data_IF_194274913295
#
_entry.id   IF_194274913295
#
_cell.length_a   1.000
_cell.length_b   1.000
_cell.length_c   1.000
_cell.angle_alpha   90.00
_cell.angle_beta   90.00
_cell.angle_gamma   90.00
#
_symmetry.space_group_name_H-M   'P 1'
#
loop_
_entity.id
_entity.type
_entity.pdbx_description
1 polymer ?
#
# COMPACT_ATOMS: atom_id res chain seq x y z
N UNK A 1 -16.10 -3.82 -34.39
CA UNK A 1 -14.69 -3.88 -34.35
C UNK A 1 -14.91 -3.11 -32.60
N UNK A 2 -14.69 -3.37 -31.66
CA UNK A 2 -14.77 -2.29 -30.27
C UNK A 2 -13.81 -1.75 -30.42
N UNK A 3 -14.15 -0.37 -30.65
CA UNK A 3 -13.54 0.97 -30.36
C UNK A 3 -12.98 0.94 -28.77
N UNK A 4 -11.45 1.07 -28.76
CA UNK A 4 -11.26 1.13 -27.48
C UNK A 4 -11.91 2.04 -26.40
N UNK A 5 -12.25 2.20 -25.67
CA UNK A 5 -12.99 3.33 -25.09
C UNK A 5 -12.19 3.63 -23.71
N UNK A 6 -10.77 4.09 -24.15
CA UNK A 6 -9.84 4.64 -23.48
C UNK A 6 -9.54 6.17 -23.85
N UNK A 7 -10.80 7.00 -23.25
CA UNK A 7 -10.42 8.54 -23.20
C UNK A 7 -10.43 9.12 -21.86
N UNK A 8 -8.73 9.49 -21.80
CA UNK A 8 -8.06 10.13 -20.86
C UNK A 8 -7.20 11.01 -21.12
N UNK A 9 -7.20 12.57 -20.48
CA UNK A 9 -6.96 13.65 -21.03
C UNK A 9 -5.31 13.61 -20.67
N UNK A 10 -4.69 12.86 -20.20
CA UNK A 10 -3.58 13.00 -19.67
C UNK A 10 -2.96 13.31 -18.14
N UNK A 11 -1.87 14.32 -17.62
CA UNK A 11 -2.23 14.75 -16.45
C UNK A 11 -2.98 15.83 -16.35
N UNK A 12 -3.09 16.23 -15.23
CA UNK A 12 -3.78 15.14 -14.02
C UNK A 12 -4.63 14.28 -13.80
N UNK A 13 -5.22 14.10 -14.37
CA UNK A 13 -6.83 13.80 -14.65
C UNK A 13 -6.57 12.04 -14.81
N UNK A 14 -5.34 11.43 -15.22
CA UNK A 14 -5.25 10.07 -15.07
C UNK A 14 -4.77 9.62 -13.59
N UNK A 15 -3.83 10.41 -13.47
CA UNK A 15 -2.96 9.75 -11.53
C UNK A 15 -3.94 10.27 -11.03
N UNK A 16 -5.67 11.19 -10.78
CA UNK A 16 -6.52 11.18 -9.86
C UNK A 16 -7.06 9.99 -10.16
N UNK A 17 -7.49 9.61 -11.39
CA UNK A 17 -8.32 8.71 -11.57
C UNK A 17 -7.83 7.21 -11.04
N UNK A 18 -6.70 7.01 -11.29
CA UNK A 18 -5.72 6.15 -10.61
C UNK A 18 -5.46 5.56 -9.16
N UNK A 19 -5.63 6.84 -8.62
CA UNK A 19 -5.48 6.78 -6.69
C UNK A 19 -6.74 6.97 -6.51
N UNK A 20 -7.43 6.75 -7.16
CA UNK A 20 -9.25 6.77 -6.57
C UNK A 20 -9.57 5.31 -6.65
N UNK A 21 -8.81 4.77 -7.74
CA UNK A 21 -9.34 2.94 -8.21
C UNK A 21 -8.16 2.19 -7.18
N UNK A 22 -7.13 2.80 -6.63
CA UNK A 22 -6.31 2.12 -5.91
C UNK A 22 -7.15 2.69 -4.18
N UNK A 23 -7.89 2.90 -3.99
CA UNK A 23 -8.00 3.18 -3.00
C UNK A 23 -7.87 4.53 -2.29
N UNK A 24 -6.47 4.67 -2.27
CA UNK A 24 -6.22 6.25 -1.53
C UNK A 24 -5.66 7.29 -2.34
N UNK A 25 -7.17 8.22 -2.38
CA UNK A 25 -7.70 8.91 -3.06
C UNK A 25 -6.52 10.55 -2.48
N UNK A 26 -6.49 10.07 -1.47
CA UNK A 26 -5.98 11.29 -0.04
C UNK A 26 -4.37 11.42 -0.72
N UNK A 27 -3.85 10.33 -1.55
CA UNK A 27 -2.30 10.29 -2.22
C UNK A 27 -2.45 10.96 -3.41
N UNK A 28 -3.48 11.13 -4.25
CA UNK A 28 -3.63 12.05 -5.75
C UNK A 28 -2.59 12.74 -5.60
N UNK A 29 -2.92 13.94 -4.91
CA UNK A 29 -1.95 15.34 -4.56
C UNK A 29 -0.25 15.31 -4.08
N UNK A 30 -0.03 14.61 -4.00
CA UNK A 30 1.39 14.05 -4.26
C UNK A 30 1.80 13.34 -4.95
N UNK A 31 1.05 11.87 -5.36
CA UNK A 31 1.41 11.77 -6.90
C UNK A 31 1.82 12.64 -7.71
N UNK A 32 0.95 13.44 -8.05
CA UNK A 32 0.78 14.24 -9.21
C UNK A 32 1.68 15.34 -8.79
N UNK A 33 2.78 15.36 -7.57
CA UNK A 33 4.20 15.61 -7.81
C UNK A 33 5.31 15.02 -8.23
N UNK A 34 5.15 14.00 -8.20
CA UNK A 34 6.22 13.11 -8.80
C UNK A 34 6.38 13.13 -10.69
N UNK A 35 7.26 13.83 -10.83
CA UNK A 35 7.47 14.08 -12.11
C UNK A 35 7.32 12.61 -13.18
N UNK A 36 7.92 11.44 -12.43
CA UNK A 36 7.74 10.33 -13.23
C UNK A 36 6.39 10.02 -13.38
N UNK A 37 5.07 9.96 -12.72
CA UNK A 37 4.22 9.74 -13.06
C UNK A 37 3.68 10.72 -13.51
N UNK A 38 3.89 11.34 -14.04
CA UNK A 38 3.18 12.63 -15.43
C UNK A 38 3.82 11.73 -16.63
N UNK A 39 5.26 11.61 -16.36
CA UNK A 39 5.56 11.01 -17.85
C UNK A 39 5.43 9.97 -18.33
N UNK A 40 4.92 8.89 -17.17
CA UNK A 40 3.75 7.68 -17.28
C UNK A 40 2.97 7.53 -17.93
N UNK A 41 2.35 9.09 -17.19
CA UNK A 41 0.63 9.62 -17.90
C UNK A 41 0.29 9.65 -19.42
N UNK A 42 1.60 10.65 -19.77
CA UNK A 42 1.80 11.07 -21.05
C UNK A 42 2.06 9.72 -21.99
N UNK A 43 2.74 8.83 -21.61
CA UNK A 43 3.02 7.27 -22.58
C UNK A 43 1.72 7.13 -23.07
N UNK A 44 0.96 6.88 -21.59
CA UNK A 44 -0.09 6.00 -21.90
C UNK A 44 -1.04 7.05 -22.79
N UNK A 45 -1.48 8.06 -22.72
CA UNK A 45 -2.32 8.68 -23.55
C UNK A 45 -1.33 8.71 -24.86
N UNK A 46 0.01 8.88 -25.45
CA UNK A 46 0.27 8.68 -26.90
C UNK A 46 -0.40 7.24 -27.06
N UNK A 47 0.00 6.10 -26.31
CA UNK A 47 -0.54 4.92 -27.04
C UNK A 47 -1.86 5.00 -27.68
N UNK A 48 -2.94 5.85 -26.32
CA UNK A 48 -4.17 5.56 -27.02
C UNK A 48 -4.24 6.09 -28.23
N UNK A 49 -3.78 7.56 -28.16
CA UNK A 49 -3.93 8.47 -29.42
C UNK A 49 -3.19 7.56 -30.74
N UNK A 50 -2.36 6.46 -30.36
CA UNK A 50 -1.84 5.58 -31.48
C UNK A 50 -2.18 5.18 -31.99
N UNK A 51 -3.41 4.31 -30.78
CA UNK A 51 -4.14 3.36 -31.20
C UNK A 51 -5.56 4.00 -31.82
N UNK A 52 -5.77 5.19 -31.94
CA UNK A 52 -7.06 5.75 -32.41
C UNK A 52 -7.00 6.03 -34.02
N UNK A 53 -5.65 6.87 -33.85
CA UNK A 53 -5.05 7.17 -35.23
C UNK A 53 -4.75 5.74 -36.45
N UNK A 54 -5.05 4.17 -35.99
CA UNK A 54 -4.51 3.21 -36.46
C UNK A 54 -2.98 2.52 -36.89
N UNK A 55 -2.03 3.42 -35.54
CA UNK A 55 -0.55 3.76 -35.82
C UNK A 55 -0.42 2.39 -34.66
N UNK A 56 1.04 2.04 -34.95
CA UNK A 56 1.49 0.94 -33.77
C UNK A 56 1.94 1.71 -32.68
N UNK A 57 1.03 0.64 -31.22
CA UNK A 57 1.34 1.29 -29.97
C UNK A 57 2.28 0.92 -29.23
N UNK A 58 3.22 -0.70 -29.66
CA UNK A 58 3.86 -1.61 -29.00
C UNK A 58 5.09 -0.96 -28.47
N UNK A 59 5.49 0.01 -29.25
CA UNK A 59 6.72 0.83 -28.93
C UNK A 59 6.80 1.60 -28.01
N UNK A 60 5.51 2.46 -27.68
CA UNK A 60 5.34 3.30 -26.73
C UNK A 60 5.32 2.71 -25.27
N UNK A 61 4.06 1.54 -25.51
CA UNK A 61 3.71 1.02 -24.32
C UNK A 61 5.31 0.08 -23.89
N UNK A 62 6.15 -0.84 -24.83
CA UNK A 62 7.53 -1.31 -24.22
C UNK A 62 7.70 0.10 -23.63
N UNK A 63 8.10 1.34 -23.44
CA UNK A 63 8.95 2.25 -23.44
C UNK A 63 8.10 2.38 -22.00
N UNK A 64 6.49 2.49 -21.81
CA UNK A 64 6.07 2.63 -20.63
C UNK A 64 6.19 2.14 -19.58
N UNK A 65 6.11 0.94 -19.86
CA UNK A 65 6.44 -0.77 -19.36
C UNK A 65 7.86 -0.44 -18.58
N UNK A 66 8.85 -0.05 -19.27
CA UNK A 66 10.18 0.00 -19.11
C UNK A 66 10.67 1.03 -17.76
N UNK A 67 9.53 2.15 -17.87
CA UNK A 67 9.61 3.11 -16.58
C UNK A 67 8.40 2.61 -15.64
N UNK A 68 7.98 1.89 -15.48
CA UNK A 68 7.12 1.31 -14.82
C UNK A 68 8.02 0.64 -13.73
N UNK A 69 8.96 -0.15 -14.84
CA UNK A 69 9.80 -0.92 -13.62
C UNK A 69 11.17 -0.22 -13.17
N UNK A 70 11.20 1.32 -14.13
CA UNK A 70 11.93 2.01 -13.06
C UNK A 70 11.09 2.48 -11.70
N UNK A 71 10.27 3.17 -11.87
CA UNK A 71 9.33 2.86 -10.87
C UNK A 71 9.20 2.11 -9.21
N UNK A 72 9.13 0.70 -9.76
CA UNK A 72 9.13 -0.04 -9.01
C UNK A 72 10.63 -0.39 -8.44
N UNK A 73 11.83 -0.18 -8.81
CA UNK A 73 13.38 -0.20 -8.34
C UNK A 73 12.92 1.09 -7.52
N UNK A 74 12.63 2.11 -7.82
CA UNK A 74 13.06 2.94 -6.96
C UNK A 74 11.91 3.19 -5.51
N UNK A 75 10.49 2.37 -5.91
CA UNK A 75 9.87 2.32 -4.66
C UNK A 75 10.56 1.01 -3.93
N UNK A 76 11.14 0.28 -4.08
CA UNK A 76 12.07 -1.15 -3.45
C UNK A 76 12.81 -0.76 -2.60
N UNK A 77 13.98 0.31 -3.29
CA UNK A 77 14.92 1.61 -2.91
C UNK A 77 14.33 1.84 -1.89
N UNK A 78 13.65 3.15 -1.69
CA UNK A 78 12.54 3.83 -0.72
C UNK A 78 12.61 2.92 0.50
N UNK A 79 11.64 1.45 0.66
CA UNK A 79 11.57 1.01 1.33
C UNK A 79 12.57 0.39 1.91
N UNK A 80 13.92 -0.06 0.96
CA UNK A 80 15.30 -0.29 1.77
C UNK A 80 15.48 0.51 2.83
N UNK A 81 15.72 2.02 2.34
CA UNK A 81 16.43 3.08 3.12
C UNK A 81 15.25 3.21 4.38
N UNK A 82 13.99 3.07 4.12
CA UNK A 82 13.11 3.71 5.33
C UNK A 82 13.22 2.26 6.84
N UNK A 83 13.54 1.03 6.09
CA UNK A 83 14.05 -0.31 6.73
C UNK A 83 15.48 -0.06 7.37
N UNK A 84 16.44 0.15 6.79
CA UNK A 84 17.51 0.29 6.92
C UNK A 84 17.51 1.63 8.06
N UNK A 85 16.86 2.41 8.47
CA UNK A 85 16.83 3.87 8.93
C UNK A 85 16.02 3.21 10.73
N UNK A 86 15.06 2.34 10.22
CA UNK A 86 14.36 2.02 11.38
C UNK A 86 14.96 1.01 12.35
N UNK A 87 15.67 0.37 11.45
CA UNK A 87 16.69 -0.64 12.48
C UNK A 87 17.82 0.20 13.12
N UNK A 88 18.31 1.24 12.77
CA UNK A 88 19.39 1.73 12.83
C UNK A 88 18.87 2.81 14.31
N UNK A 89 17.84 3.30 14.45
CA UNK A 89 17.06 4.17 15.02
C UNK A 89 16.57 3.19 16.65
N UNK A 90 15.97 2.14 16.25
CA UNK A 90 15.80 1.07 17.32
C UNK A 90 17.17 0.72 18.13
N UNK A 91 18.04 0.32 17.09
CA UNK A 91 19.45 0.11 17.78
C UNK A 91 20.26 1.51 18.62
N UNK A 92 19.60 2.56 18.04
CA UNK A 92 20.34 3.13 19.01
C UNK A 92 19.89 3.49 19.93
N UNK A 93 18.29 3.37 20.23
CA UNK A 93 17.49 2.93 21.31
C UNK A 93 17.46 2.11 22.16
N UNK A 94 18.01 0.92 21.69
CA UNK A 94 18.59 -0.34 22.70
C UNK A 94 19.79 -0.10 23.48
N UNK A 95 20.64 1.01 22.80
CA UNK A 95 22.11 1.13 23.23
C UNK A 95 21.82 1.84 24.57
N UNK A 96 21.43 3.07 23.85
CA UNK A 96 21.14 4.30 25.13
C UNK A 96 20.07 3.77 26.62
N UNK A 97 19.51 3.00 26.25
CA UNK A 97 17.84 2.88 26.90
C UNK A 97 18.24 1.37 27.37
N UNK A 98 19.50 0.72 27.10
CA UNK A 98 19.01 -0.76 27.16
C UNK A 98 17.83 -1.49 26.74
N UNK A 99 17.81 -3.23 27.19
CA UNK A 99 16.78 -3.77 26.12
C UNK A 99 14.81 -3.00 26.85
N UNK A 100 14.42 -2.97 25.77
CA UNK A 100 13.21 -2.54 26.32
C UNK A 100 12.99 -3.32 27.40
N UNK A 101 12.19 -3.21 28.34
CA UNK A 101 11.45 -4.25 29.48
C UNK A 101 10.29 -4.90 28.86
N UNK A 102 10.66 -6.20 28.91
CA UNK A 102 9.52 -7.16 28.82
C UNK A 102 8.48 -7.25 29.97
N UNK A 103 7.58 -5.91 30.06
CA UNK A 103 7.44 -5.70 31.48
C UNK A 103 6.23 -4.71 31.24
N UNK A 104 5.42 -5.63 30.06
CA UNK A 104 3.69 -4.95 30.08
C UNK A 104 2.75 -6.05 29.84
N UNK A 105 3.17 -7.50 30.12
CA UNK A 105 2.17 -8.40 29.98
C UNK A 105 1.95 -9.47 31.31
N UNK A 106 2.43 -8.98 32.42
CA UNK A 106 2.09 -9.75 32.93
C UNK A 106 0.86 -9.01 34.62
N UNK A 107 0.27 -9.31 34.51
CA UNK A 107 -0.81 -9.23 35.87
C UNK A 107 -2.56 -8.56 35.44
N UNK A 108 -2.93 -9.55 35.66
CA UNK A 108 -3.32 -11.40 36.07
C UNK A 108 -4.71 -11.75 36.33
N UNK A 109 -4.91 -12.63 35.59
CA UNK A 109 -6.54 -13.55 36.00
C UNK A 109 -6.86 -13.17 37.64
N UNK A 110 -8.07 -12.77 37.42
CA UNK A 110 -9.10 -12.47 38.84
C UNK A 110 -9.96 -14.30 38.57
N UNK A 111 -9.17 -15.44 39.14
CA UNK A 111 -10.12 -16.64 39.32
C UNK A 111 -10.79 -16.50 40.25
N UNK A 112 -12.03 -15.68 39.40
CA UNK A 112 -13.94 -15.45 40.17
C UNK A 112 -14.04 -17.19 40.29
N UNK A 113 -14.27 -17.35 41.46
CA UNK A 113 -14.28 -18.64 42.06
C UNK A 113 -16.14 -18.43 41.68
N UNK A 114 -16.87 -19.83 40.82
CA UNK A 114 -18.15 -20.26 40.77
C UNK A 114 -18.35 -21.04 42.34
N UNK A 115 -18.88 -20.35 42.61
CA UNK A 115 -20.11 -21.31 43.83
C UNK A 115 -20.60 -22.46 43.74
N UNK A 116 -20.91 -23.44 44.37
CA UNK A 116 -20.85 -25.22 44.11
C UNK A 116 -22.58 -25.48 43.79
N UNK A 117 -22.78 -26.69 42.43
CA UNK A 117 -23.76 -26.57 42.68
C UNK A 117 -25.11 -27.05 43.65
N UNK A 118 -25.97 -26.51 44.30
CA UNK A 118 -27.32 -26.81 44.84
C UNK A 118 -27.13 -28.50 44.77
N UNK A 119 -26.57 -28.86 46.26
CA UNK A 119 -27.32 -29.87 46.89
C UNK A 119 -28.67 -30.13 47.39
N UNK A 120 -29.79 -30.52 46.86
CA UNK A 120 -30.90 -30.91 47.56
C UNK A 120 -31.98 -31.55 46.92
N UNK A 121 -33.01 -32.28 47.00
CA UNK A 121 -33.98 -32.72 46.47
C UNK A 121 -34.14 -33.78 44.97
N UNK A 122 -34.60 -34.94 45.00
CA UNK A 122 -35.53 -36.02 45.76
C UNK A 122 -35.42 -37.33 45.57
N UNK A 123 -35.02 -37.64 46.98
CA UNK A 123 -35.07 -38.96 47.23
C UNK A 123 -36.54 -39.53 47.31
N UNK A 124 -36.71 -41.20 46.72
CA UNK A 124 -38.47 -41.67 47.24
C UNK A 124 -38.64 -42.00 45.85
N UNK A 125 -38.26 -43.49 45.76
CA UNK A 125 -39.53 -45.07 45.34
C UNK A 125 -39.58 -45.27 44.19
#
# INVERSE_FOLDING_TARGET
>A
MSRLEFHFRGVPEFVDAESEKAGRPELAGAARRVPALGALATLCAQAVEAAADGRPASDILRQAADFRDQLRIAADAADAMLSAVSRGCDADWSLEHGPRPAGASSRGTPRRRRPEPGSGANDES
#
